data_IF_003683893738
#
_entry.id   IF_003683893738
#
_cell.length_a   1.000
_cell.length_b   1.000
_cell.length_c   1.000
_cell.angle_alpha   90.00
_cell.angle_beta   90.00
_cell.angle_gamma   90.00
#
_symmetry.space_group_name_H-M   'P 1'
#
loop_
_entity.id
_entity.type
_entity.pdbx_description
1 polymer ?
#
# COMPACT_ATOMS: atom_id res chain seq x y z
N UNK A 1 -12.60 8.57 -12.83
CA UNK A 1 -11.53 7.93 -12.13
C UNK A 1 -10.86 8.23 -10.72
N UNK A 2 -11.04 7.33 -9.73
CA UNK A 2 -11.11 7.36 -8.54
C UNK A 2 -9.59 6.84 -8.11
N UNK A 3 -9.08 7.72 -7.54
CA UNK A 3 -7.64 7.75 -7.60
C UNK A 3 -6.99 6.79 -5.19
N UNK A 4 -7.06 6.12 -5.55
CA UNK A 4 -7.42 5.39 -4.42
C UNK A 4 -6.41 5.72 -2.97
N UNK A 5 -6.93 5.26 -1.83
CA UNK A 5 -6.80 5.92 -0.28
C UNK A 5 -5.18 5.92 0.23
N UNK A 6 -4.61 7.16 0.28
CA UNK A 6 -3.53 6.75 1.49
C UNK A 6 -2.31 7.25 0.27
N UNK A 7 -0.94 7.22 1.36
CA UNK A 7 0.59 7.12 0.41
C UNK A 7 0.75 6.19 0.08
N UNK A 8 0.49 4.97 -0.07
CA UNK A 8 0.49 3.84 -0.33
C UNK A 8 -0.10 3.37 -1.50
N UNK A 9 -1.18 4.49 -1.97
CA UNK A 9 -1.64 4.58 -3.21
C UNK A 9 -1.05 5.02 -4.57
N UNK A 10 0.01 5.94 -4.37
CA UNK A 10 0.55 6.14 -5.38
C UNK A 10 1.38 5.29 -5.91
N UNK A 11 1.56 4.13 -5.18
CA UNK A 11 2.55 2.87 -5.91
C UNK A 11 1.57 2.19 -7.58
N UNK A 12 0.73 2.35 -7.42
CA UNK A 12 -0.15 1.51 -8.67
C UNK A 12 -0.18 2.66 -10.00
N UNK A 13 -0.95 3.41 -9.35
CA UNK A 13 -1.20 4.78 -10.08
C UNK A 13 -0.69 4.85 -11.70
N UNK A 14 0.75 4.89 -11.14
CA UNK A 14 1.94 5.00 -12.10
C UNK A 14 2.20 4.00 -13.30
N UNK A 15 2.12 2.90 -12.96
CA UNK A 15 1.93 1.69 -13.82
C UNK A 15 1.47 1.60 -15.16
N UNK A 16 -0.45 2.25 -15.52
CA UNK A 16 -0.92 1.83 -15.82
C UNK A 16 -1.18 2.73 -17.10
N UNK A 17 -0.03 3.99 -17.15
CA UNK A 17 0.03 4.97 -18.13
C UNK A 17 0.54 4.62 -19.72
N UNK A 18 1.26 3.16 -19.88
CA UNK A 18 2.30 3.08 -20.61
C UNK A 18 1.87 1.33 -21.30
N UNK A 19 1.06 1.36 -21.87
CA UNK A 19 0.36 0.07 -22.66
C UNK A 19 -0.48 0.38 -23.82
N UNK A 20 -0.91 1.31 -24.47
CA UNK A 20 -1.08 1.34 -26.16
C UNK A 20 -0.12 0.87 -27.24
N UNK A 21 0.74 0.65 -27.86
CA UNK A 21 1.10 -0.02 -29.02
C UNK A 21 0.64 -1.43 -28.99
N UNK A 22 -0.59 -1.47 -30.05
CA UNK A 22 -0.30 -2.89 -30.87
C UNK A 22 0.70 -3.33 -31.90
N UNK A 23 0.58 -5.02 -31.47
CA UNK A 23 0.30 -5.27 -32.84
C UNK A 23 -0.04 -7.09 -32.85
N UNK A 24 -0.41 -7.12 -33.87
CA UNK A 24 -1.19 -8.51 -34.37
C UNK A 24 0.15 -9.53 -34.99
N UNK A 25 -0.11 -10.30 -34.52
CA UNK A 25 0.39 -11.90 -34.88
C UNK A 25 -0.16 -13.04 -34.78
N UNK A 26 -0.96 -13.51 -35.68
CA UNK A 26 -0.99 -15.54 -35.31
C UNK A 26 0.05 -16.20 -35.78
N UNK A 27 0.00 -16.86 -35.40
CA UNK A 27 0.40 -18.57 -35.58
C UNK A 27 0.01 -19.56 -35.02
N UNK A 28 -0.04 -20.79 -35.70
CA UNK A 28 -0.78 -21.86 -34.78
C UNK A 28 0.09 -23.04 -34.07
N UNK A 29 -0.33 -23.79 -33.22
CA UNK A 29 -0.33 -25.27 -33.00
C UNK A 29 0.77 -25.76 -33.25
N UNK A 30 0.96 -26.76 -32.06
CA UNK A 30 0.84 -28.01 -32.09
C UNK A 30 1.74 -28.83 -30.69
N UNK A 31 0.61 -29.53 -29.90
CA UNK A 31 1.00 -30.62 -29.23
C UNK A 31 2.04 -31.64 -28.95
N UNK A 32 2.72 -31.68 -27.82
CA UNK A 32 3.02 -33.04 -27.04
C UNK A 32 3.57 -33.32 -25.92
N UNK A 33 3.31 -34.37 -25.32
CA UNK A 33 4.18 -34.94 -24.29
C UNK A 33 4.02 -34.73 -22.84
N UNK A 34 3.80 -35.14 -21.85
CA UNK A 34 3.87 -34.61 -20.21
C UNK A 34 5.57 -35.33 -19.96
N UNK A 35 5.98 -34.97 -18.91
CA UNK A 35 5.86 -36.46 -17.64
C UNK A 35 5.42 -35.47 -16.71
N UNK A 36 4.28 -36.39 -15.80
CA UNK A 36 3.63 -36.44 -14.47
C UNK A 36 5.04 -36.19 -13.55
N UNK A 37 4.89 -34.87 -13.18
CA UNK A 37 5.31 -33.86 -11.97
C UNK A 37 4.56 -33.98 -10.74
N UNK A 38 5.20 -34.80 -9.85
CA UNK A 38 3.68 -35.11 -8.38
C UNK A 38 3.75 -33.73 -8.02
N UNK A 39 2.36 -33.26 -7.10
CA UNK A 39 2.00 -32.28 -6.64
C UNK A 39 2.77 -32.13 -5.79
N UNK A 40 3.54 -30.59 -5.82
CA UNK A 40 3.97 -29.62 -4.30
C UNK A 40 2.76 -30.11 -3.19
N UNK A 41 3.02 -30.58 -2.28
CA UNK A 41 1.90 -30.24 -1.51
C UNK A 41 1.63 -29.32 -0.85
N UNK A 42 0.24 -28.61 -1.26
CA UNK A 42 -0.41 -27.59 -0.86
C UNK A 42 -0.52 -27.33 0.69
N UNK A 43 0.63 -26.98 1.45
CA UNK A 43 -0.09 -26.78 2.57
C UNK A 43 -1.25 -26.28 2.92
N UNK A 44 -1.85 -27.38 3.66
CA UNK A 44 -3.40 -26.90 3.77
C UNK A 44 -3.25 -25.82 4.56
N UNK A 45 -4.67 -24.53 4.17
CA UNK A 45 -4.93 -23.63 5.49
C UNK A 45 -5.19 -24.11 6.20
N UNK A 46 -4.84 -22.84 7.66
CA UNK A 46 -5.03 -23.38 9.11
C UNK A 46 -6.79 -23.59 9.40
N UNK A 47 -6.76 -24.46 9.57
CA UNK A 47 -8.39 -24.44 10.22
C UNK A 47 -8.74 -23.05 10.56
N UNK A 48 -10.30 -22.82 10.39
CA UNK A 48 -10.73 -21.50 10.36
C UNK A 48 -11.04 -21.43 12.09
N UNK A 49 -10.26 -20.75 13.14
CA UNK A 49 -10.08 -20.41 14.64
C UNK A 49 -11.21 -19.74 15.05
N UNK A 50 -11.93 -20.11 16.03
CA UNK A 50 -12.99 -18.95 16.84
C UNK A 50 -12.37 -18.16 17.21
N UNK A 51 -12.82 -16.68 17.12
CA UNK A 51 -11.90 -15.39 17.70
C UNK A 51 -10.92 -15.35 16.97
N UNK A 52 -10.16 -15.76 15.98
CA UNK A 52 -9.28 -15.54 15.09
C UNK A 52 -9.24 -14.30 14.26
N UNK A 53 -10.67 -13.66 14.33
CA UNK A 53 -10.66 -12.15 13.26
C UNK A 53 -10.74 -11.16 14.63
N UNK A 54 -11.23 -11.75 15.46
CA UNK A 54 -11.15 -10.54 16.87
C UNK A 54 -10.31 -10.51 17.53
N UNK A 55 -9.19 -11.39 17.28
CA UNK A 55 -7.65 -11.17 17.31
C UNK A 55 -7.04 -10.13 16.80
N UNK A 56 -6.76 -10.64 15.44
CA UNK A 56 -6.49 -10.02 14.15
C UNK A 56 -7.28 -8.53 14.56
N UNK A 57 -8.47 -8.13 14.72
CA UNK A 57 -8.81 -7.08 15.09
C UNK A 57 -8.18 -6.53 16.58
N UNK A 58 -7.64 -6.99 17.64
CA UNK A 58 -7.15 -6.30 18.46
C UNK A 58 -6.16 -5.93 18.03
N UNK A 59 -5.24 -6.90 17.48
CA UNK A 59 -3.88 -6.64 17.38
C UNK A 59 -3.74 -5.23 16.42
N UNK A 60 -4.34 -4.95 15.33
CA UNK A 60 -4.74 -4.20 14.34
C UNK A 60 -5.02 -2.93 14.99
N UNK A 61 -6.11 -2.76 15.90
CA UNK A 61 -6.38 -1.90 16.76
C UNK A 61 -5.31 -1.64 17.83
N UNK A 62 -4.28 -2.07 18.44
CA UNK A 62 -3.36 -2.18 19.55
C UNK A 62 -1.76 -1.36 18.69
N UNK A 63 -2.25 -1.61 17.49
CA UNK A 63 -0.88 -1.66 16.49
C UNK A 63 -0.69 0.14 16.16
N UNK A 64 -2.41 0.47 15.75
CA UNK A 64 -2.49 1.63 15.39
C UNK A 64 -3.23 2.47 16.54
N UNK A 65 -2.53 2.34 17.48
CA UNK A 65 -3.06 3.21 19.13
C UNK A 65 -1.88 4.00 19.27
N UNK A 66 -1.10 3.57 18.98
CA UNK A 66 0.38 4.43 18.93
C UNK A 66 1.26 4.72 18.01
N UNK A 67 2.18 5.13 18.32
CA UNK A 67 3.17 5.60 17.44
C UNK A 67 3.60 4.48 16.98
N UNK A 68 4.06 4.29 15.34
CA UNK A 68 4.65 3.07 14.48
C UNK A 68 5.57 3.70 13.66
N UNK A 69 6.78 2.42 12.49
CA UNK A 69 7.41 2.89 12.15
C UNK A 69 6.41 1.62 11.30
N UNK A 70 6.99 1.89 9.65
CA UNK A 70 6.45 0.90 9.04
C UNK A 70 7.11 0.68 7.43
N UNK A 71 6.90 -0.64 6.70
CA UNK A 71 7.89 -0.65 5.84
C UNK A 71 6.80 -1.05 4.54
N UNK A 72 6.35 -0.88 3.98
CA UNK A 72 5.32 -1.63 2.75
C UNK A 72 6.42 -1.95 1.28
N UNK A 73 6.40 -3.32 0.69
CA UNK A 73 6.98 -3.36 0.01
C UNK A 73 6.23 -4.58 -1.30
N UNK A 74 6.24 -4.01 -2.57
CA UNK A 74 5.32 -4.50 -3.55
C UNK A 74 6.16 -5.06 -4.76
N UNK A 75 5.92 -5.19 -5.54
CA UNK A 75 7.05 -5.74 -6.54
C UNK A 75 8.00 -4.78 -7.75
N UNK A 76 7.16 -3.38 -7.44
CA UNK A 76 7.81 -2.20 -8.13
C UNK A 76 7.93 -1.32 -7.28
N UNK A 77 7.61 -1.31 -5.83
CA UNK A 77 7.78 -0.06 -4.94
C UNK A 77 7.79 -0.20 -3.67
N UNK A 78 8.57 0.57 -2.64
CA UNK A 78 8.92 0.69 -1.69
C UNK A 78 8.93 1.78 -0.86
N UNK A 79 7.83 1.82 0.23
CA UNK A 79 7.82 2.73 1.37
C UNK A 79 8.18 2.53 2.47
N UNK A 80 8.92 3.35 3.40
CA UNK A 80 9.38 3.24 4.67
C UNK A 80 8.18 4.42 5.19
N UNK A 81 8.34 4.12 6.33
CA UNK A 81 7.30 5.70 6.95
C UNK A 81 6.96 5.13 8.95
N UNK A 82 6.61 6.04 8.97
CA UNK A 82 5.63 6.09 10.56
C UNK A 82 4.61 7.43 10.44
N UNK A 83 3.92 6.72 12.00
CA UNK A 83 2.86 7.38 11.91
C UNK A 83 2.80 7.63 13.33
N UNK A 84 2.26 8.85 13.67
CA UNK A 84 1.54 8.97 14.91
C UNK A 84 0.15 9.15 15.21
N UNK A 85 -0.83 8.24 15.60
CA UNK A 85 -2.08 9.14 15.21
C UNK A 85 -2.50 9.93 16.16
N UNK A 86 -2.12 9.59 17.49
CA UNK A 86 -2.55 11.05 18.76
C UNK A 86 -2.49 11.84 18.26
N UNK A 87 -1.15 12.20 17.92
CA UNK A 87 -0.56 13.87 17.59
C UNK A 87 -0.92 13.60 15.96
N UNK A 88 -1.48 13.79 14.89
CA UNK A 88 -2.09 13.25 13.53
C UNK A 88 -0.27 13.72 12.44
N UNK A 89 0.59 12.90 12.53
CA UNK A 89 1.30 13.15 12.03
C UNK A 89 2.03 11.81 11.62
N UNK A 90 2.23 11.79 10.32
CA UNK A 90 2.89 10.68 9.47
C UNK A 90 4.15 11.13 8.46
N UNK A 91 4.90 10.14 8.08
CA UNK A 91 5.60 10.53 7.26
C UNK A 91 5.98 9.39 6.14
N UNK A 92 6.57 9.84 5.15
CA UNK A 92 6.72 8.79 4.48
C UNK A 92 7.83 8.77 3.25
N UNK A 93 8.55 7.92 3.06
CA UNK A 93 9.49 7.78 1.53
C UNK A 93 9.01 6.37 0.62
N UNK A 94 8.33 6.82 -0.44
CA UNK A 94 8.22 6.11 -1.37
C UNK A 94 8.99 6.12 -2.94
N UNK A 95 9.42 4.94 -2.64
CA UNK A 95 10.62 5.01 -3.93
C UNK A 95 9.64 3.83 -4.50
N UNK A 96 9.31 4.30 -6.50
CA UNK A 96 8.80 3.91 -7.36
C UNK A 96 9.58 3.10 -8.67
N UNK A 97 9.99 2.24 -9.35
CA UNK A 97 10.79 2.05 -10.41
C UNK A 97 9.39 2.21 -11.89
N UNK A 98 9.51 2.83 -12.33
CA UNK A 98 9.05 3.33 -13.92
C UNK A 98 10.31 3.51 -14.83
N UNK A 99 9.84 2.30 -15.66
CA UNK A 99 11.04 2.11 -16.76
C UNK A 99 12.91 2.08 -16.63
N UNK A 100 13.09 1.67 -15.34
CA UNK A 100 14.62 1.78 -14.82
C UNK A 100 14.91 2.98 -14.35
N UNK A 101 13.82 3.85 -13.82
CA UNK A 101 13.90 5.49 -13.80
C UNK A 101 13.58 5.61 -11.87
N UNK A 102 14.14 5.23 -11.04
CA UNK A 102 13.55 5.80 -9.83
C UNK A 102 13.03 7.10 -9.29
N UNK A 103 11.36 7.15 -9.12
CA UNK A 103 11.13 8.36 -8.53
C UNK A 103 10.91 7.90 -7.08
N UNK A 104 11.44 9.36 -6.57
CA UNK A 104 11.46 9.01 -4.94
C UNK A 104 10.51 10.29 -4.35
N UNK A 105 9.34 10.18 -3.50
CA UNK A 105 8.28 11.31 -2.82
C UNK A 105 8.88 10.93 -1.46
N UNK A 106 9.05 11.69 -1.07
CA UNK A 106 9.07 11.86 0.42
C UNK A 106 8.05 12.82 1.19
N UNK A 107 7.03 12.51 2.07
CA UNK A 107 6.08 12.74 2.45
C UNK A 107 6.24 13.44 3.71
N UNK A 108 5.50 14.89 4.70
CA UNK A 108 5.58 15.06 5.99
C UNK A 108 3.94 15.68 5.85
N UNK A 109 3.43 14.70 6.57
CA UNK A 109 2.14 15.35 6.47
C UNK A 109 1.55 15.37 8.43
N UNK A 110 1.10 16.42 8.68
CA UNK A 110 0.05 17.00 10.01
C UNK A 110 -1.17 17.54 9.81
N UNK A 111 -1.64 17.73 10.75
CA UNK A 111 -3.03 18.14 10.74
C UNK A 111 -3.45 19.07 10.41
N UNK A 112 -2.38 20.24 9.33
CA UNK A 112 -2.55 21.21 8.96
C UNK A 112 -1.60 21.13 7.32
N UNK A 113 -0.65 20.76 7.60
CA UNK A 113 0.28 20.73 6.62
C UNK A 113 0.82 19.56 5.60
N UNK A 114 0.99 19.92 4.28
CA UNK A 114 1.24 18.36 3.44
C UNK A 114 2.34 18.96 2.75
N UNK A 115 3.34 18.44 3.26
CA UNK A 115 4.44 18.81 2.32
C UNK A 115 5.18 17.75 1.58
N UNK A 116 5.51 17.61 0.63
CA UNK A 116 6.04 16.23 -0.67
C UNK A 116 7.04 16.79 -1.17
N UNK A 117 8.15 16.55 -0.92
CA UNK A 117 9.28 16.42 -1.95
C UNK A 117 9.41 15.29 -2.86
N UNK A 118 9.65 15.73 -4.06
CA UNK A 118 9.85 14.45 -4.92
C UNK A 118 11.31 14.63 -5.60
N UNK A 119 11.76 13.44 -6.33
CA UNK A 119 13.19 13.41 -6.58
C UNK A 119 12.72 12.62 -7.66
N UNK A 120 13.88 11.92 -8.52
CA UNK A 120 14.42 11.46 -9.78
C UNK A 120 13.52 11.71 -10.67
N UNK A 121 12.95 13.17 -11.30
CA UNK A 121 12.62 13.53 -12.52
C UNK A 121 13.13 14.25 -13.16
N UNK A 122 13.17 14.60 -14.61
CA UNK A 122 13.96 15.78 -14.96
C UNK A 122 12.59 17.11 -15.50
N UNK A 123 12.18 17.50 -14.37
CA UNK A 123 11.07 18.10 -14.14
C UNK A 123 11.16 19.29 -13.54
N UNK A 124 11.55 20.69 -14.09
CA UNK A 124 11.36 21.80 -13.48
C UNK A 124 10.58 22.16 -12.37
N UNK A 125 10.98 22.14 -11.03
CA UNK A 125 10.63 22.13 -9.66
C UNK A 125 10.24 21.24 -8.72
N UNK A 126 10.50 19.53 -9.86
CA UNK A 126 10.41 18.61 -9.36
C UNK A 126 11.95 17.98 -9.12
N UNK A 127 12.78 18.76 -8.47
CA UNK A 127 14.42 18.24 -9.02
C UNK A 127 14.83 17.27 -6.94
N UNK A 128 13.61 17.71 -6.01
CA UNK A 128 14.16 16.90 -4.74
C UNK A 128 14.71 17.62 -3.68
N UNK A 129 14.94 19.23 -4.50
CA UNK A 129 15.71 20.45 -3.58
C UNK A 129 14.89 21.14 -2.85
N UNK A 130 13.67 21.21 -2.54
CA UNK A 130 12.59 21.49 -1.78
C UNK A 130 11.59 21.17 -1.34
N UNK A 131 10.73 21.19 -0.99
CA UNK A 131 9.27 20.76 -0.03
C UNK A 131 8.42 21.15 -0.73
N UNK A 132 7.42 20.77 -0.93
CA UNK A 132 6.22 21.54 -1.98
C UNK A 132 4.99 21.26 -0.40
N UNK A 133 4.80 22.35 -0.52
CA UNK A 133 3.48 22.35 0.21
C UNK A 133 2.36 22.39 -0.60
N UNK A 134 1.50 21.40 -0.51
CA UNK A 134 0.43 20.72 -1.01
C UNK A 134 -0.63 21.47 -0.56
N UNK A 135 -1.86 22.28 -1.86
CA UNK A 135 -3.01 22.74 -1.26
C UNK A 135 -3.89 21.50 -1.87
N UNK A 136 -4.87 21.21 -0.61
CA UNK A 136 -5.57 20.23 -0.86
C UNK A 136 -6.54 20.13 -1.82
N UNK A 137 -7.07 21.39 -2.48
CA UNK A 137 -8.03 21.91 -3.02
C UNK A 137 -8.08 21.54 -4.81
N UNK A 138 -6.29 21.45 -4.91
CA UNK A 138 -6.17 21.18 -5.90
C UNK A 138 -5.46 19.97 -6.68
N UNK A 139 -5.85 18.71 -5.63
CA UNK A 139 -5.76 17.31 -5.83
C UNK A 139 -7.07 17.02 -6.27
N UNK A 140 -7.28 16.54 -7.00
CA UNK A 140 -8.36 15.86 -7.68
C UNK A 140 -8.94 14.34 -6.97
N UNK A 141 -8.35 13.71 -5.80
CA UNK A 141 -8.23 12.53 -5.20
C UNK A 141 -8.68 13.23 -4.13
N UNK A 142 -9.51 12.92 -3.19
CA UNK A 142 -10.22 13.55 -1.95
C UNK A 142 -9.29 12.83 -0.63
N UNK A 143 -8.70 11.54 -0.98
CA UNK A 143 -8.67 10.63 -0.25
C UNK A 143 -6.78 10.46 0.31
N UNK A 144 -6.04 11.00 -0.77
CA UNK A 144 -4.64 11.31 -0.23
C UNK A 144 -4.01 12.36 0.77
N UNK A 145 -4.94 12.85 1.38
CA UNK A 145 -4.33 14.04 2.52
C UNK A 145 -5.72 14.50 3.03
N UNK A 146 -6.49 13.19 3.02
CA UNK A 146 -7.43 13.16 4.72
C UNK A 146 -6.83 13.04 6.12
N UNK A 147 -7.63 13.60 7.24
CA UNK A 147 -6.76 13.40 8.17
C UNK A 147 -6.85 11.82 8.41
N UNK A 148 -7.64 11.12 8.07
CA UNK A 148 -7.80 9.26 8.06
C UNK A 148 -6.21 9.24 8.04
N UNK A 149 -5.83 8.84 6.63
CA UNK A 149 -4.41 8.53 6.14
C UNK A 149 -3.32 9.55 6.34
N UNK A 150 -3.57 10.71 6.98
CA UNK A 150 -3.13 11.09 8.06
C UNK A 150 -2.59 10.65 9.01
N UNK A 151 -3.52 9.73 9.76
CA UNK A 151 -3.39 9.27 11.21
C UNK A 151 -3.43 7.85 10.81
N UNK A 152 -3.41 7.03 10.00
CA UNK A 152 -3.48 5.93 9.29
C UNK A 152 -2.72 5.39 8.22
N UNK A 153 -1.93 5.96 7.25
CA UNK A 153 -1.23 5.84 6.40
C UNK A 153 -1.00 4.38 5.90
N UNK A 154 -1.17 3.62 6.26
CA UNK A 154 -1.17 2.19 5.59
C UNK A 154 -2.86 1.60 5.64
N UNK A 155 -3.93 2.10 6.09
CA UNK A 155 -5.13 1.48 6.39
C UNK A 155 -5.43 0.76 7.29
N UNK A 156 -4.81 0.59 8.61
CA UNK A 156 -4.57 -0.63 9.30
C UNK A 156 -5.84 -0.66 9.99
N UNK A 157 -6.64 0.72 10.49
CA UNK A 157 -7.85 0.66 11.08
C UNK A 157 -8.75 -0.29 9.92
N UNK A 158 -8.85 -0.19 9.00
CA UNK A 158 -9.93 -0.54 7.73
C UNK A 158 -8.82 -2.35 7.46
N UNK A 159 -8.29 -3.28 7.97
CA UNK A 159 -8.05 -4.17 7.74
C UNK A 159 -8.59 -5.23 8.14
N UNK A 160 -9.22 -5.00 9.56
CA UNK A 160 -10.20 -5.93 9.97
C UNK A 160 -11.28 -6.55 9.41
N UNK A 161 -11.97 -5.02 9.01
CA UNK A 161 -13.21 -5.28 8.01
C UNK A 161 -13.14 -5.77 6.73
N UNK A 162 -12.45 -6.19 6.03
CA UNK A 162 -12.03 -6.99 5.17
C UNK A 162 -11.58 -8.31 5.54
N UNK A 163 -11.32 -8.86 6.56
CA UNK A 163 -11.28 -9.95 6.82
C UNK A 163 -12.36 -10.68 6.99
N UNK A 164 -12.44 -11.83 5.40
CA UNK A 164 -13.37 -12.74 4.92
C UNK A 164 -13.10 -14.08 5.93
N UNK A 165 -12.13 -14.49 6.30
CA UNK A 165 -11.68 -15.55 6.90
C UNK A 165 -10.37 -15.56 7.47
N UNK A 166 -10.22 -16.50 8.65
CA UNK A 166 -9.16 -16.02 9.56
C UNK A 166 -8.88 -17.52 10.39
N UNK A 167 -7.40 -17.86 10.29
CA UNK A 167 -7.36 -19.05 10.96
C UNK A 167 -5.98 -18.94 11.47
N UNK A 168 -5.43 -19.76 12.84
CA UNK A 168 -4.48 -19.48 13.56
C UNK A 168 -4.20 -20.83 14.47
N UNK A 169 -3.18 -21.62 14.09
CA UNK A 169 -3.11 -22.74 15.12
C UNK A 169 -2.38 -21.98 16.77
N UNK A 170 -1.91 -20.93 16.70
CA UNK A 170 -0.63 -20.43 17.93
C UNK A 170 -1.44 -19.35 18.28
N UNK A 171 -2.21 -18.59 17.84
CA UNK A 171 -2.65 -17.33 18.26
C UNK A 171 -1.56 -16.14 17.49
N UNK A 172 -0.45 -16.52 16.84
CA UNK A 172 0.50 -15.57 16.10
C UNK A 172 1.01 -15.88 14.68
N UNK A 173 0.69 -16.48 13.76
CA UNK A 173 0.81 -16.66 12.76
C UNK A 173 -1.12 -17.03 12.37
N UNK A 174 -1.48 -16.00 11.66
CA UNK A 174 -3.34 -16.28 10.95
C UNK A 174 -2.55 -16.29 9.47
N UNK A 175 -3.95 -16.71 9.10
CA UNK A 175 -3.75 -17.41 7.54
C UNK A 175 -5.65 -17.44 7.56
N UNK A 176 -5.60 -16.94 5.81
CA UNK A 176 -7.31 -16.64 5.54
C UNK A 176 -7.36 -15.86 4.11
N UNK A 177 -8.19 -15.36 4.02
CA UNK A 177 -8.67 -14.53 2.96
C UNK A 177 -9.27 -13.20 3.19
N UNK A 178 -9.04 -11.98 2.46
CA UNK A 178 -9.73 -10.62 2.53
C UNK A 178 -10.64 -10.60 1.44
N UNK A 179 -11.66 -10.24 1.78
CA UNK A 179 -12.61 -9.48 0.79
C UNK A 179 -12.66 -7.65 0.72
N UNK A 180 -12.03 -7.46 -0.53
CA UNK A 180 -11.10 -6.49 -0.30
C UNK A 180 -12.57 -5.36 -1.07
N UNK A 181 -13.73 -6.08 -1.40
CA UNK A 181 -14.90 -4.81 -1.77
C UNK A 181 -15.35 -4.17 -0.44
N UNK A 182 -15.51 -4.82 0.87
CA UNK A 182 -15.78 -4.74 1.98
C UNK A 182 -15.41 -3.51 2.60
N UNK A 183 -14.28 -2.77 2.10
CA UNK A 183 -13.45 -1.50 2.58
C UNK A 183 -12.40 -0.68 1.66
N UNK A 184 -12.25 0.24 2.56
CA UNK A 184 -10.74 1.26 1.33
C UNK A 184 -9.85 0.93 1.27
N UNK A 185 -9.43 -0.82 1.93
CA UNK A 185 -7.74 -0.82 2.41
C UNK A 185 -6.88 -0.43 1.65
N UNK A 186 -6.08 0.66 1.65
CA UNK A 186 -5.52 0.87 1.00
C UNK A 186 -4.13 0.24 0.55
N UNK A 187 -3.52 -0.63 0.76
CA UNK A 187 -2.63 -1.71 0.31
C UNK A 187 -3.17 -2.23 -1.36
N UNK A 188 -4.05 -2.46 -1.27
CA UNK A 188 -4.57 -2.78 -2.77
C UNK A 188 -5.67 -1.54 -3.90
N UNK A 189 -4.78 -0.86 -4.54
CA UNK A 189 -6.02 0.48 -4.93
C UNK A 189 -7.45 -0.41 -5.53
N UNK A 190 -8.10 0.67 -5.82
CA UNK A 190 -9.39 0.27 -6.36
C UNK A 190 -9.71 -0.18 -7.79
N UNK A 191 -8.77 0.04 -8.80
CA UNK A 191 -8.36 -0.27 -9.77
C UNK A 191 -8.08 -2.20 -10.14
N UNK A 192 -7.30 -1.92 -9.03
CA UNK A 192 -6.75 -3.65 -8.74
C UNK A 192 -7.81 -4.58 -8.50
N UNK A 193 -8.67 -3.85 -7.37
CA UNK A 193 -10.34 -4.68 -6.43
C UNK A 193 -10.96 -4.35 -7.95
N UNK A 194 -10.97 -3.44 -8.34
CA UNK A 194 -12.47 -3.64 -10.19
C UNK A 194 -11.67 -4.57 -10.99
N UNK A 195 -10.50 -4.99 -11.24
CA UNK A 195 -9.68 -5.91 -12.60
C UNK A 195 -9.68 -7.27 -11.56
N UNK A 196 -9.83 -7.81 -10.46
CA UNK A 196 -10.06 -8.93 -10.05
C UNK A 196 -11.13 -9.29 -9.76
N UNK A 197 -12.14 -8.46 -10.20
CA UNK A 197 -13.64 -8.95 -10.08
C UNK A 197 -14.02 -10.02 -8.81
N UNK A 198 -14.58 -11.11 -9.27
CA UNK A 198 -14.79 -12.16 -8.10
C UNK A 198 -13.58 -12.34 -6.99
N UNK A 199 -11.93 -12.45 -7.43
CA UNK A 199 -11.01 -13.11 -6.75
C UNK A 199 -10.49 -11.60 -5.88
N UNK A 200 -11.53 -10.49 -5.91
CA UNK A 200 -11.41 -9.72 -4.92
C UNK A 200 -11.63 -9.83 -3.51
N UNK A 201 -12.89 -10.79 -3.41
CA UNK A 201 -13.43 -11.69 -2.57
C UNK A 201 -12.55 -12.61 -1.57
N UNK A 202 -11.66 -13.28 -2.35
CA UNK A 202 -11.25 -14.33 -1.68
C UNK A 202 -9.75 -13.94 -1.51
N UNK A 203 -9.37 -13.10 -1.83
CA UNK A 203 -7.63 -12.64 -1.69
C UNK A 203 -6.96 -13.08 -0.62
N UNK A 204 -6.22 -13.94 -0.79
CA UNK A 204 -5.18 -14.93 -0.03
C UNK A 204 -4.21 -13.51 1.26
N UNK A 205 -4.06 -13.60 2.30
CA UNK A 205 -3.08 -13.17 3.53
C UNK A 205 -2.67 -14.14 4.22
N UNK A 206 -1.28 -13.68 4.83
CA UNK A 206 -0.92 -14.01 5.90
C UNK A 206 -1.01 -12.66 6.75
N UNK A 207 -1.06 -13.10 8.03
CA UNK A 207 -0.59 -12.02 9.48
C UNK A 207 0.19 -12.47 10.63
N UNK A 208 1.19 -11.97 10.96
CA UNK A 208 1.98 -12.22 12.59
C UNK A 208 1.66 -11.40 13.16
N UNK A 209 1.21 -11.87 14.45
CA UNK A 209 1.19 -11.22 15.59
C UNK A 209 2.40 -11.43 16.71
N UNK A 210 2.79 -10.67 17.72
CA UNK A 210 3.64 -10.94 18.53
C UNK A 210 3.44 -11.17 19.56
N UNK A 211 4.17 -11.75 20.92
CA UNK A 211 4.16 -11.70 22.31
C UNK A 211 3.31 -11.06 22.52
N UNK A 212 3.66 -9.74 22.60
CA UNK A 212 2.92 -8.32 22.54
C UNK A 212 1.25 -8.22 22.17
N UNK A 213 1.10 -8.75 21.65
CA UNK A 213 -0.43 -8.68 20.76
C UNK A 213 0.03 -7.58 19.96
N UNK A 214 0.85 -7.04 19.20
CA UNK A 214 0.94 -6.32 18.14
C UNK A 214 0.97 -6.96 16.64
N UNK A 215 -0.07 -5.90 16.12
CA UNK A 215 0.18 -7.02 14.39
C UNK A 215 2.21 -6.23 13.83
N UNK A 216 2.62 -7.17 13.90
CA UNK A 216 3.94 -6.90 13.02
C UNK A 216 3.87 -6.97 11.78
N UNK A 217 3.86 -7.69 10.79
CA UNK A 217 3.89 -8.54 9.68
C UNK A 217 2.19 -8.37 8.96
N UNK A 218 1.70 -7.91 7.36
CA UNK A 218 0.65 -8.45 6.90
C UNK A 218 1.32 -8.70 5.73
N UNK A 219 0.70 -10.12 5.14
CA UNK A 219 1.42 -10.31 3.39
C UNK A 219 0.05 -10.77 2.85
N UNK A 220 -0.43 -9.51 1.49
CA UNK A 220 -1.58 -9.67 0.99
C UNK A 220 -1.01 -10.71 -0.37
N UNK A 221 -1.40 -11.35 -0.49
CA UNK A 221 -0.64 -12.36 -1.92
C UNK A 221 -2.56 -11.98 -3.22
N UNK A 222 -2.06 -10.49 -4.65
CA UNK A 222 -3.17 -10.19 -5.14
C UNK A 222 -2.52 -11.18 -6.33
N UNK A 223 -3.90 -11.89 -6.60
CA UNK A 223 -3.75 -12.94 -7.52
C UNK A 223 -3.93 -11.97 -8.82
N UNK A 224 -2.84 -12.68 -10.30
CA UNK A 224 -2.91 -11.51 -11.46
C UNK A 224 -4.24 -11.59 -11.44
N UNK A 225 -4.42 -10.66 -12.72
CA UNK A 225 -5.59 -10.15 -13.49
C UNK A 225 -4.98 -9.23 -14.47
N UNK A 226 -6.38 -9.80 -15.43
CA UNK A 226 -6.38 -8.96 -16.85
C UNK A 226 -4.65 -9.38 -17.30
N UNK A 227 -4.28 -8.31 -18.44
CA UNK A 227 -2.54 -8.14 -18.18
C UNK A 227 -1.69 -8.35 -16.80
N UNK A 228 -2.37 -7.89 -15.83
CA UNK A 228 -0.90 -7.48 -14.73
C UNK A 228 -0.82 -9.20 -13.98
N UNK A 229 0.21 -8.88 -13.62
CA UNK A 229 0.77 -10.37 -12.64
C UNK A 229 0.69 -10.08 -11.41
N UNK A 230 0.17 -11.40 -10.94
CA UNK A 230 0.34 -11.86 -9.23
C UNK A 230 1.76 -11.30 -8.24
N UNK A 231 1.13 -10.17 -7.51
CA UNK A 231 1.68 -9.38 -6.65
C UNK A 231 1.62 -9.73 -5.44
N UNK A 232 2.40 -9.68 -4.31
CA UNK A 232 2.95 -9.62 -3.05
C UNK A 232 3.17 -8.44 -2.25
N UNK A 233 1.80 -7.73 -1.92
CA UNK A 233 2.10 -6.80 -0.90
C UNK A 233 2.16 -6.99 0.63
N UNK A 234 3.61 -6.81 0.98
CA UNK A 234 4.17 -7.00 2.32
C UNK A 234 3.72 -5.81 3.21
N UNK A 235 3.41 -5.96 4.04
CA UNK A 235 3.71 -4.61 5.34
C UNK A 235 4.72 -5.29 6.47
N UNK A 236 5.43 -4.21 7.43
CA UNK A 236 5.99 -4.98 8.61
C UNK A 236 5.97 -3.22 9.34
N UNK A 237 5.43 -3.71 10.67
CA UNK A 237 5.53 -2.89 11.51
C UNK A 237 6.48 -2.85 12.36
N UNK A 238 6.79 -2.06 13.26
CA UNK A 238 7.86 -2.02 14.49
C UNK A 238 7.79 -0.38 15.33
N UNK A 239 8.57 -0.53 16.05
CA UNK A 239 8.94 0.83 17.13
C UNK A 239 8.00 1.04 17.60
N UNK A 240 6.58 0.03 18.19
CA UNK A 240 5.67 0.60 19.11
C UNK A 240 6.19 1.65 20.41
N UNK A 241 5.19 2.68 19.97
CA UNK A 241 5.46 3.68 21.28
C UNK A 241 6.57 4.32 21.02
N UNK A 242 7.33 4.62 20.12
CA UNK A 242 8.61 5.07 20.48
C UNK A 242 8.53 6.70 19.57
N UNK A 243 9.30 8.09 20.39
CA UNK A 243 9.07 9.20 19.19
C UNK A 243 9.10 9.42 17.95
N UNK A 244 7.90 9.74 17.50
CA UNK A 244 8.62 10.15 15.93
C UNK A 244 9.47 10.86 15.81
N UNK A 245 10.00 10.70 14.54
CA UNK A 245 10.89 11.39 14.08
C UNK A 245 10.75 11.64 12.59
N UNK A 246 9.84 13.47 13.01
CA UNK A 246 9.85 13.65 11.86
C UNK A 246 10.60 14.80 11.30
N UNK A 247 10.69 15.18 10.15
CA UNK A 247 11.60 16.05 9.27
C UNK A 247 10.98 17.45 10.18
N UNK A 248 11.89 18.62 10.16
CA UNK A 248 11.46 19.64 10.65
C UNK A 248 11.62 20.82 9.48
N UNK A 249 11.07 20.97 8.19
CA UNK A 249 12.02 21.74 7.04
C UNK A 249 11.94 22.94 7.30
N UNK A 250 12.60 23.77 7.37
CA UNK A 250 12.67 25.32 7.65
C UNK A 250 11.99 26.04 6.45
N UNK A 251 11.76 27.24 6.84
CA UNK A 251 10.93 28.27 5.68
C UNK A 251 11.81 28.27 4.59
N UNK A 252 13.00 28.58 4.57
CA UNK A 252 13.59 28.65 2.54
C UNK A 252 13.88 26.96 2.49
N UNK A 253 13.48 26.25 3.06
CA UNK A 253 12.84 24.99 2.27
C UNK A 253 12.14 24.52 1.67
N UNK A 254 11.12 25.00 1.85
CA UNK A 254 9.48 24.84 1.80
C UNK A 254 8.96 26.25 0.37
N UNK A 255 8.55 25.37 -0.21
CA UNK A 255 8.01 26.08 -1.98
C UNK A 255 6.59 25.77 -2.07
N UNK A 256 5.58 26.43 -1.92
CA UNK A 256 3.85 25.91 -3.05
C UNK A 256 4.88 25.30 -4.39
N UNK A 257 3.63 24.15 -3.91
CA UNK A 257 3.90 23.34 -4.70
C UNK A 257 3.37 23.97 -6.46
N UNK A 258 4.38 23.71 -7.39
CA UNK A 258 4.32 24.21 -8.80
C UNK A 258 3.18 22.95 -9.50
N UNK A 259 2.44 24.00 -10.48
CA UNK A 259 1.35 22.80 -11.30
C UNK A 259 1.87 21.47 -11.78
N UNK A 260 3.04 21.33 -12.10
CA UNK A 260 3.34 20.41 -12.31
C UNK A 260 3.59 19.49 -11.01
N UNK A 261 3.73 19.48 -9.97
CA UNK A 261 3.42 18.41 -8.74
C UNK A 261 1.94 18.18 -8.79
N UNK A 262 1.09 19.05 -8.88
CA UNK A 262 -0.62 18.63 -9.14
C UNK A 262 -0.72 18.00 -10.26
N UNK A 263 -0.06 17.97 -11.49
CA UNK A 263 -0.37 17.33 -12.82
C UNK A 263 0.21 15.89 -12.15
N UNK A 264 1.53 15.55 -12.13
CA UNK A 264 2.00 14.27 -11.32
C UNK A 264 0.93 13.81 -10.65
N UNK A 265 0.70 14.24 -9.24
CA UNK A 265 -0.12 13.61 -8.31
C UNK A 265 -1.45 13.38 -8.89
N UNK A 266 -2.06 14.07 -9.65
CA UNK A 266 -3.35 13.58 -10.53
C UNK A 266 -3.59 12.92 -11.46
N UNK A 267 -2.26 11.99 -11.74
CA UNK A 267 -2.31 11.72 -13.08
C UNK A 267 -2.36 12.22 -13.89
N UNK A 268 -2.48 13.35 -14.25
CA UNK A 268 -1.97 13.98 -15.76
C UNK A 268 -0.88 13.99 -16.67
#
# INVERSE_FOLDING_TARGET
MKIAKGVVAVIVAVTSLLLVTACSGKDKAASSGGPSGAPAGTAAAPAKSAGAVEQLAAAAAKTGGGTYTFKVTSANATVDGAADPAGPTSTGKLVVTVDKTKVTFETLFTAGTYLVKISGLSVPGLDGRKWLRLDRTKLTGDDLLDAASVKDPTGLSDFPATVAEAGTADGRLFKGTLDLTKSSFTLVDDAAVKGLGDLAKVVPYEATVDEKGYLTSLKVNVPAYAQTKADQVTVTYAGFGAPLQAPSPSTSEVIDAPAAAYRLLNGQ
#
